data_IF_345517850686
#
_entry.id   IF_345517850686
#
_cell.length_a   1.000
_cell.length_b   1.000
_cell.length_c   1.000
_cell.angle_alpha   90.00
_cell.angle_beta   90.00
_cell.angle_gamma   90.00
#
_symmetry.space_group_name_H-M   'P 1'
#
loop_
_entity.id
_entity.type
_entity.pdbx_description
1 polymer ?
#
# COMPACT_ATOMS: atom_id res chain seq x y z
N UNK A 1 -5.09 -69.39 28.63
CA UNK A 1 -4.20 -68.40 28.52
C UNK A 1 -3.50 -67.91 27.15
N UNK A 2 -4.12 -68.54 25.74
CA UNK A 2 -3.62 -67.72 24.46
C UNK A 2 -4.15 -66.26 24.19
N UNK A 3 -5.26 -66.05 25.33
CA UNK A 3 -6.51 -64.96 24.83
C UNK A 3 -5.85 -63.48 25.80
N UNK A 4 -5.07 -63.63 26.56
CA UNK A 4 -4.78 -62.50 27.41
C UNK A 4 -3.24 -61.76 27.21
N UNK A 5 -2.78 -62.68 25.92
CA UNK A 5 -1.44 -61.95 25.59
C UNK A 5 -1.61 -61.12 24.78
N UNK A 6 -3.20 -61.49 23.26
CA UNK A 6 -3.10 -60.35 22.32
C UNK A 6 -3.36 -59.00 23.14
N UNK A 7 -4.22 -59.16 24.12
CA UNK A 7 -5.15 -57.67 24.56
C UNK A 7 -3.71 -56.39 24.95
N UNK A 8 -2.57 -57.60 25.78
CA UNK A 8 -1.77 -56.12 25.92
C UNK A 8 -0.49 -56.05 25.02
N UNK A 9 -0.68 -56.68 24.02
CA UNK A 9 0.43 -55.86 22.71
C UNK A 9 -0.49 -54.50 21.71
N UNK A 10 -1.76 -55.14 21.55
CA UNK A 10 -2.29 -53.81 21.37
C UNK A 10 -2.98 -52.73 21.75
N UNK A 11 -2.46 -52.82 23.09
CA UNK A 11 -2.55 -51.62 24.47
C UNK A 11 -1.39 -51.11 24.25
N UNK A 12 -0.49 -51.53 23.69
CA UNK A 12 0.65 -50.86 23.65
C UNK A 12 0.99 -50.04 22.51
N UNK A 13 0.45 -50.49 21.48
CA UNK A 13 0.45 -50.06 20.28
C UNK A 13 -0.10 -48.94 20.38
N UNK A 14 -1.35 -48.80 20.80
CA UNK A 14 -2.14 -47.47 21.28
C UNK A 14 -1.49 -46.24 22.13
N UNK A 15 -0.88 -46.63 23.02
CA UNK A 15 -0.36 -45.97 24.12
C UNK A 15 1.06 -45.09 23.07
N UNK A 16 1.59 -45.09 21.99
CA UNK A 16 2.36 -44.40 21.09
C UNK A 16 2.08 -43.58 20.50
N UNK A 17 0.85 -43.46 20.41
CA UNK A 17 0.15 -42.35 19.57
C UNK A 17 -0.54 -41.13 20.07
N UNK A 18 -0.48 -41.17 21.75
CA UNK A 18 -0.25 -40.45 22.24
C UNK A 18 0.86 -39.28 23.01
N UNK A 19 1.71 -39.75 22.28
CA UNK A 19 3.16 -38.64 23.10
C UNK A 19 3.83 -37.78 21.48
N UNK A 20 2.99 -38.17 20.39
CA UNK A 20 2.91 -36.60 19.60
C UNK A 20 2.87 -35.52 19.84
N UNK A 21 3.79 -34.83 20.61
CA UNK A 21 3.53 -33.48 20.63
C UNK A 21 3.18 -33.15 19.32
N UNK A 22 1.66 -32.25 19.41
CA UNK A 22 1.27 -31.17 18.15
C UNK A 22 2.31 -29.71 17.96
N UNK A 23 3.09 -30.56 17.63
CA UNK A 23 4.25 -29.24 16.41
C UNK A 23 2.98 -28.47 15.63
N UNK A 24 2.26 -27.67 15.54
CA UNK A 24 1.59 -27.18 14.83
C UNK A 24 2.36 -26.23 13.62
N UNK A 25 3.57 -26.91 12.91
CA UNK A 25 3.54 -26.39 11.88
C UNK A 25 2.53 -25.48 11.49
N UNK A 26 2.68 -24.32 11.69
CA UNK A 26 1.91 -22.89 10.93
C UNK A 26 1.95 -23.06 9.58
N UNK A 27 1.81 -23.76 8.92
CA UNK A 27 1.39 -23.57 7.54
C UNK A 27 0.77 -22.21 7.32
N UNK A 28 1.67 -21.40 7.37
CA UNK A 28 0.99 -19.99 7.03
C UNK A 28 1.05 -20.14 5.26
N UNK A 29 -0.02 -20.33 4.51
CA UNK A 29 0.17 -20.49 3.35
C UNK A 29 0.41 -18.60 2.99
N UNK A 30 1.26 -18.38 2.07
CA UNK A 30 1.75 -16.84 1.59
C UNK A 30 0.71 -15.79 1.44
N UNK A 31 0.28 -14.75 1.60
CA UNK A 31 -0.62 -14.12 1.61
C UNK A 31 -0.40 -13.50 0.47
N UNK A 32 -1.25 -13.14 -0.46
CA UNK A 32 -1.43 -12.83 -2.20
C UNK A 32 -1.96 -11.04 -2.14
N UNK A 33 -0.70 -10.35 -2.67
CA UNK A 33 -1.02 -8.79 -2.71
C UNK A 33 -1.95 -8.76 -3.86
N UNK A 34 -2.79 -8.36 -4.24
CA UNK A 34 -4.09 -8.52 -5.34
C UNK A 34 -4.15 -7.14 -5.96
N UNK A 35 -3.87 -6.51 -7.33
CA UNK A 35 -4.92 -5.63 -7.85
C UNK A 35 -5.59 -5.52 -9.04
N UNK A 36 -6.72 -5.02 -9.38
CA UNK A 36 -7.60 -5.04 -10.42
C UNK A 36 -7.02 -4.66 -11.43
N UNK A 37 -7.26 -5.60 -12.23
CA UNK A 37 -6.86 -5.26 -13.85
C UNK A 37 -8.18 -4.60 -14.58
N UNK A 38 -7.17 -3.44 -14.92
CA UNK A 38 -8.72 -2.73 -15.67
C UNK A 38 -7.94 -2.17 -17.14
N UNK A 39 -9.10 -2.37 -18.36
CA UNK A 39 -9.32 -2.02 -19.59
C UNK A 39 -8.65 -0.31 -19.49
N UNK A 40 -8.94 0.26 -20.78
CA UNK A 40 -8.50 1.77 -20.98
C UNK A 40 -10.45 2.31 -20.57
N UNK A 41 -11.33 1.47 -21.20
CA UNK A 41 -12.95 1.91 -20.48
C UNK A 41 -13.11 1.79 -19.27
N UNK A 42 -12.33 1.66 -18.22
CA UNK A 42 -12.70 1.05 -16.80
C UNK A 42 -13.08 -0.16 -16.62
N UNK A 43 -13.06 -1.10 -17.57
CA UNK A 43 -14.02 -2.32 -17.53
C UNK A 43 -13.11 -3.58 -16.42
N UNK A 44 -13.47 -3.96 -15.82
CA UNK A 44 -12.64 -4.89 -14.94
C UNK A 44 -12.44 -6.35 -15.87
N UNK A 45 -11.10 -6.97 -16.05
CA UNK A 45 -11.11 -7.84 -16.44
C UNK A 45 -10.48 -9.09 -16.12
N UNK A 46 -10.10 -8.58 -14.59
CA UNK A 46 -9.13 -9.67 -14.30
C UNK A 46 -8.24 -8.84 -12.92
N UNK A 47 -7.55 -9.22 -12.25
CA UNK A 47 -6.78 -9.35 -11.25
C UNK A 47 -5.01 -9.49 -11.46
N UNK A 48 -4.64 -9.00 -11.04
CA UNK A 48 -2.70 -9.41 -11.14
C UNK A 48 -2.34 -9.18 -9.45
N UNK A 49 -2.05 -10.50 -9.40
CA UNK A 49 -1.79 -11.52 -7.64
C UNK A 49 0.04 -11.23 -7.50
N UNK A 50 0.31 -10.75 -6.36
CA UNK A 50 1.87 -10.86 -6.00
C UNK A 50 1.92 -11.64 -4.59
N UNK A 51 2.68 -12.92 -4.63
CA UNK A 51 2.83 -13.78 -3.80
C UNK A 51 4.10 -13.91 -3.72
N UNK A 52 4.83 -13.34 -2.01
CA UNK A 52 6.41 -13.52 -1.99
C UNK A 52 6.81 -14.67 -1.08
N UNK A 53 7.79 -15.28 -1.55
CA UNK A 53 7.89 -16.89 -1.70
C UNK A 53 9.45 -16.94 -0.68
N UNK A 54 9.51 -16.45 0.37
CA UNK A 54 10.89 -16.20 1.07
C UNK A 54 12.26 -17.35 0.95
N UNK A 55 11.45 -18.91 0.99
CA UNK A 55 12.10 -20.09 1.02
C UNK A 55 12.39 -19.97 -0.07
N UNK A 56 11.92 -19.43 -0.96
CA UNK A 56 12.41 -19.87 -2.59
C UNK A 56 13.14 -19.07 -3.15
N UNK A 57 13.20 -17.84 -2.65
CA UNK A 57 13.74 -16.29 -3.25
C UNK A 57 12.92 -16.19 -4.18
N UNK A 58 11.99 -16.32 -4.08
CA UNK A 58 11.19 -15.57 -5.19
C UNK A 58 10.01 -15.13 -5.42
N UNK A 59 9.52 -14.51 -6.22
CA UNK A 59 7.61 -13.87 -6.37
C UNK A 59 6.99 -14.74 -7.81
N UNK A 60 5.90 -15.00 -7.22
CA UNK A 60 5.07 -15.45 -8.15
C UNK A 60 4.01 -13.99 -8.30
N UNK A 61 4.15 -13.99 -9.71
CA UNK A 61 3.45 -12.72 -10.14
C UNK A 61 2.22 -13.47 -11.00
N UNK A 62 0.90 -13.56 -10.46
CA UNK A 62 -0.12 -14.47 -11.32
C UNK A 62 -1.34 -13.03 -11.90
N UNK A 63 -1.44 -13.61 -13.00
CA UNK A 63 -2.50 -12.72 -13.86
C UNK A 63 -3.67 -13.82 -13.63
N UNK A 64 -5.08 -13.28 -13.28
CA UNK A 64 -6.25 -14.00 -13.21
C UNK A 64 -7.33 -12.71 -14.12
N UNK A 65 -8.11 -13.98 -14.62
CA UNK A 65 -8.83 -13.30 -16.00
C UNK A 65 -10.56 -13.64 -15.47
N UNK A 66 -11.37 -12.84 -15.58
CA UNK A 66 -12.49 -12.86 -15.14
C UNK A 66 -13.62 -13.27 -16.11
N UNK A 67 -14.76 -14.00 -15.67
CA UNK A 67 -15.70 -13.99 -17.03
C UNK A 67 -15.39 -14.62 -18.55
N UNK A 68 -15.45 -13.86 -19.63
CA UNK A 68 -15.07 -14.73 -21.15
C UNK A 68 -13.88 -14.08 -21.83
N UNK A 69 -12.83 -13.24 -20.50
CA UNK A 69 -11.91 -12.62 -20.96
C UNK A 69 -10.70 -13.47 -20.95
N UNK A 70 -9.96 -13.57 -22.24
CA UNK A 70 -8.39 -14.27 -22.58
C UNK A 70 -7.10 -13.90 -22.42
N UNK A 71 -6.44 -14.10 -21.58
CA UNK A 71 -4.84 -13.20 -22.04
C UNK A 71 -4.25 -13.45 -23.08
N UNK A 72 -3.71 -12.81 -23.83
CA UNK A 72 -3.01 -12.91 -25.25
C UNK A 72 -1.40 -12.52 -24.99
N UNK A 73 -1.22 -11.57 -24.16
CA UNK A 73 -0.10 -11.50 -23.85
C UNK A 73 0.16 -10.83 -22.56
N UNK A 74 1.40 -10.99 -21.72
CA UNK A 74 1.34 -10.15 -20.11
C UNK A 74 2.72 -9.64 -20.17
N UNK A 75 2.93 -8.24 -19.68
CA UNK A 75 4.06 -8.02 -19.30
C UNK A 75 3.97 -7.31 -17.99
N UNK A 76 5.30 -7.19 -17.42
CA UNK A 76 5.29 -6.58 -15.92
C UNK A 76 6.49 -6.53 -15.63
N UNK A 77 6.55 -4.96 -15.05
CA UNK A 77 7.80 -4.60 -14.37
C UNK A 77 7.66 -4.75 -12.66
N UNK A 78 8.75 -4.91 -11.84
CA UNK A 78 8.75 -5.05 -10.52
C UNK A 78 10.16 -4.25 -9.95
N UNK A 79 9.85 -3.23 -9.27
CA UNK A 79 10.74 -2.80 -8.59
C UNK A 79 10.59 -2.01 -7.30
N UNK A 80 11.88 -1.21 -6.60
CA UNK A 80 11.47 -0.72 -5.32
C UNK A 80 11.11 0.54 -5.08
N UNK A 81 11.35 1.53 -6.38
CA UNK A 81 11.09 2.92 -6.74
C UNK A 81 10.14 3.27 -8.17
N UNK A 82 9.42 4.05 -8.23
CA UNK A 82 8.66 4.38 -9.18
C UNK A 82 9.39 5.32 -10.51
N UNK A 83 10.69 5.64 -10.08
CA UNK A 83 11.50 6.66 -10.61
C UNK A 83 12.22 5.80 -11.81
N UNK A 84 12.66 4.00 -11.42
CA UNK A 84 12.86 3.14 -11.85
C UNK A 84 12.25 3.01 -12.78
N UNK A 85 10.67 3.22 -12.89
CA UNK A 85 9.81 2.34 -13.39
C UNK A 85 10.54 2.75 -15.50
N UNK A 86 10.51 1.80 -16.13
CA UNK A 86 10.91 2.14 -17.89
C UNK A 86 9.96 3.09 -18.38
N UNK A 87 10.21 4.51 -18.70
CA UNK A 87 9.29 5.46 -19.19
C UNK A 87 9.70 5.65 -20.25
N UNK A 88 9.07 6.48 -21.23
CA UNK A 88 9.28 7.24 -22.37
C UNK A 88 9.94 8.90 -22.75
N UNK A 89 9.89 9.42 -23.39
CA UNK A 89 10.43 10.63 -22.86
C UNK A 89 8.47 11.35 -22.90
N UNK A 90 7.75 11.15 -22.89
CA UNK A 90 6.40 11.64 -22.59
C UNK A 90 6.00 11.04 -20.94
N UNK A 91 6.76 10.43 -20.41
CA UNK A 91 6.49 9.58 -18.91
C UNK A 91 5.78 8.59 -18.98
N UNK A 92 4.69 7.91 -20.35
CA UNK A 92 4.87 6.83 -20.45
C UNK A 92 5.24 5.53 -20.21
N UNK A 93 4.81 4.29 -19.66
CA UNK A 93 5.34 2.92 -19.26
C UNK A 93 5.85 2.61 -20.80
N UNK A 94 7.25 1.97 -20.64
CA UNK A 94 7.94 1.21 -22.61
C UNK A 94 7.00 0.00 -21.92
N UNK A 95 5.93 -0.67 -22.00
CA UNK A 95 6.02 -2.15 -22.03
C UNK A 95 6.88 -2.98 -22.85
N UNK A 96 7.08 -2.47 -23.83
CA UNK A 96 8.46 -3.15 -24.90
C UNK A 96 9.47 -3.64 -24.24
N UNK A 97 9.86 -3.06 -22.97
CA UNK A 97 11.34 -3.10 -22.14
C UNK A 97 10.78 -3.43 -20.69
N UNK A 98 9.92 -3.91 -20.32
CA UNK A 98 9.74 -5.02 -19.45
C UNK A 98 10.13 -6.13 -19.33
N UNK A 99 10.85 -6.53 -17.95
CA UNK A 99 11.76 -7.60 -18.27
C UNK A 99 11.03 -8.96 -17.55
N UNK A 100 9.74 -8.57 -17.97
CA UNK A 100 8.72 -10.08 -17.44
C UNK A 100 8.00 -9.91 -19.05
N UNK A 101 7.93 -10.78 -19.24
CA UNK A 101 6.72 -10.91 -20.30
C UNK A 101 6.56 -12.26 -21.28
N UNK A 102 5.03 -11.96 -21.45
CA UNK A 102 4.53 -13.41 -22.04
C UNK A 102 4.13 -13.12 -23.32
N UNK A 103 4.05 -13.52 -25.09
CA UNK A 103 3.15 -13.14 -25.82
C UNK A 103 2.76 -14.95 -26.49
N UNK A 104 1.52 -14.61 -27.40
CA UNK A 104 1.56 -15.55 -27.87
C UNK A 104 0.69 -16.84 -26.95
N UNK A 105 0.04 -16.23 -25.50
CA UNK A 105 -0.63 -17.26 -24.73
C UNK A 105 -2.03 -18.00 -24.62
N UNK A 106 -2.39 -18.04 -25.93
CA UNK A 106 -3.02 -18.29 -26.93
C UNK A 106 -4.54 -18.13 -26.30
N UNK A 107 -4.54 -17.38 -25.62
CA UNK A 107 -6.03 -16.93 -24.91
C UNK A 107 -6.77 -17.68 -23.53
N UNK A 108 -5.43 -18.06 -22.58
CA UNK A 108 -5.56 -18.52 -21.52
C UNK A 108 -6.25 -17.69 -20.41
N UNK A 109 -6.85 -18.30 -19.25
CA UNK A 109 -7.72 -17.50 -18.25
C UNK A 109 -6.74 -16.69 -17.12
N UNK A 110 -5.43 -17.56 -16.68
CA UNK A 110 -4.26 -17.15 -16.32
C UNK A 110 -3.05 -17.84 -16.45
N UNK A 111 -2.07 -16.66 -15.96
CA UNK A 111 -0.75 -17.08 -16.40
C UNK A 111 0.08 -16.61 -14.95
N UNK A 112 1.05 -17.16 -15.01
CA UNK A 112 2.11 -16.44 -13.97
C UNK A 112 3.37 -16.40 -14.30
N UNK A 113 4.00 -15.70 -13.75
CA UNK A 113 5.33 -15.40 -14.07
C UNK A 113 6.34 -16.25 -12.41
N UNK A 114 7.42 -16.63 -12.58
CA UNK A 114 8.05 -16.92 -11.60
C UNK A 114 9.36 -15.97 -11.63
N UNK A 115 9.27 -15.00 -10.63
CA UNK A 115 10.46 -14.31 -10.75
C UNK A 115 11.34 -14.33 -9.13
N UNK A 116 13.19 -14.52 -10.07
CA UNK A 116 13.69 -14.89 -8.55
C UNK A 116 13.95 -13.48 -7.93
N UNK A 117 14.19 -13.22 -6.80
CA UNK A 117 14.94 -11.91 -6.27
C UNK A 117 16.12 -11.42 -7.06
N UNK A 118 16.95 -11.95 -8.18
CA UNK A 118 17.98 -11.37 -8.57
C UNK A 118 17.64 -11.01 -9.41
N UNK A 119 16.35 -11.18 -9.86
CA UNK A 119 16.14 -10.52 -11.28
C UNK A 119 15.04 -9.31 -11.07
N UNK A 120 14.94 -8.85 -9.55
CA UNK A 120 13.75 -7.75 -9.32
C UNK A 120 14.60 -6.74 -9.74
N UNK A 121 13.98 -5.09 -9.84
CA UNK A 121 14.71 -4.23 -10.23
C UNK A 121 14.40 -3.38 -8.49
N UNK A 122 14.93 -4.37 -7.52
CA UNK A 122 15.10 -4.30 -5.83
C UNK A 122 16.20 -4.55 -5.29
N UNK A 123 16.78 -3.60 -4.46
CA UNK A 123 18.02 -4.01 -3.30
C UNK A 123 17.54 -5.31 -2.61
N UNK A 124 18.10 -6.43 -3.09
CA UNK A 124 17.44 -7.30 -2.03
C UNK A 124 17.85 -7.15 -0.42
N UNK A 125 18.96 -6.02 0.01
CA UNK A 125 19.38 -5.98 1.38
C UNK A 125 17.93 -4.92 1.79
N UNK A 126 17.26 -4.32 1.19
CA UNK A 126 16.33 -3.31 1.68
C UNK A 126 14.78 -4.04 0.82
N UNK A 127 15.03 -4.83 0.81
CA UNK A 127 13.22 -5.81 -0.33
C UNK A 127 12.23 -5.66 1.11
N UNK A 128 13.09 -5.78 1.96
CA UNK A 128 12.15 -6.31 3.90
C UNK A 128 11.90 -4.69 3.87
N UNK A 129 10.75 -4.92 4.12
CA UNK A 129 9.91 -3.28 4.62
C UNK A 129 9.65 -2.10 3.33
N UNK A 130 10.19 -3.06 2.12
CA UNK A 130 10.14 -1.93 1.14
C UNK A 130 9.01 -1.81 1.00
N UNK A 131 8.23 -0.76 -0.02
CA UNK A 131 7.36 -0.40 -0.76
C UNK A 131 7.67 -1.06 -2.05
N UNK A 132 6.85 -2.13 -2.30
CA UNK A 132 7.31 -2.90 -3.86
C UNK A 132 6.59 -2.40 -4.60
N UNK A 133 7.06 -1.89 -6.13
CA UNK A 133 5.97 -1.15 -7.14
C UNK A 133 5.75 -2.25 -8.04
N UNK A 134 5.07 -2.47 -8.25
CA UNK A 134 4.50 -3.41 -9.69
C UNK A 134 3.63 -2.46 -10.90
N UNK A 135 4.02 -2.60 -12.09
CA UNK A 135 3.39 -2.47 -13.03
C UNK A 135 3.20 -3.57 -14.13
N UNK A 136 1.86 -3.92 -13.88
CA UNK A 136 1.45 -4.90 -15.00
C UNK A 136 0.67 -4.67 -15.89
N UNK A 137 0.78 -4.79 -17.21
CA UNK A 137 -0.08 -4.69 -18.83
C UNK A 137 -0.07 -6.22 -19.03
N UNK A 138 -1.42 -6.20 -19.56
CA UNK A 138 -2.42 -7.51 -20.33
C UNK A 138 -2.94 -6.78 -21.45
N UNK A 139 -2.51 -7.31 -22.75
CA UNK A 139 -3.07 -7.47 -23.70
C UNK A 139 -4.60 -9.15 -23.57
N UNK A 140 -5.29 -8.22 -23.61
CA UNK A 140 -7.19 -9.37 -23.08
C UNK A 140 -8.01 -9.51 -24.29
N UNK A 141 -8.95 -10.44 -24.86
CA UNK A 141 -9.42 -10.88 -25.58
C UNK A 141 -10.71 -11.60 -24.86
N UNK A 142 -11.91 -10.90 -25.63
CA UNK A 142 -13.06 -11.66 -25.32
C UNK A 142 -14.02 -11.98 -26.69
N UNK A 143 -14.64 -13.11 -26.77
CA UNK A 143 -15.59 -12.97 -28.01
C UNK A 143 -17.33 -12.61 -27.62
N UNK A 144 -17.28 -11.42 -28.44
CA UNK A 144 -18.69 -10.77 -28.27
C UNK A 144 -19.61 -11.16 -29.05
N UNK A 145 -20.38 -12.21 -28.74
CA UNK A 145 -20.91 -12.79 -29.75
C UNK A 145 -22.37 -11.50 -29.97
N UNK A 146 -22.22 -10.87 -31.75
CA UNK A 146 -22.77 -10.27 -32.15
C UNK A 146 -24.21 -10.78 -32.08
N UNK A 147 -24.85 -9.84 -31.37
CA UNK A 147 -26.10 -9.70 -31.34
C UNK A 147 -26.25 -8.42 -32.48
N UNK A 148 -26.72 -9.18 -33.62
CA UNK A 148 -27.13 -8.27 -34.65
C UNK A 148 -28.40 -7.80 -34.26
N UNK A 149 -28.73 -6.68 -33.34
CA UNK A 149 -29.55 -5.94 -33.48
C UNK A 149 -29.53 -4.27 -33.47
N UNK A 150 -29.72 -3.45 -35.05
CA UNK A 150 -29.22 -2.28 -35.19
C UNK A 150 -29.83 -1.56 -34.33
N UNK A 151 -29.26 -0.38 -34.19
CA UNK A 151 -29.96 0.98 -34.02
C UNK A 151 -30.96 0.96 -32.57
N UNK A 152 -30.61 0.13 -31.86
CA UNK A 152 -31.61 0.82 -30.33
C UNK A 152 -30.82 1.70 -29.64
N UNK A 153 -31.06 2.80 -29.46
CA UNK A 153 -30.45 3.92 -28.46
C UNK A 153 -29.34 3.35 -27.50
N UNK A 154 -28.69 4.09 -26.98
CA UNK A 154 -27.66 3.85 -25.60
C UNK A 154 -28.10 4.32 -24.15
N UNK A 155 -28.98 2.81 -23.90
CA UNK A 155 -29.33 2.77 -22.55
C UNK A 155 -28.20 3.00 -21.69
N UNK A 156 -28.61 4.50 -21.00
CA UNK A 156 -27.19 4.67 -19.93
C UNK A 156 -27.69 3.80 -19.18
N UNK A 157 -26.58 3.24 -18.90
CA UNK A 157 -25.99 1.95 -17.64
C UNK A 157 -26.56 2.76 -16.27
N UNK A 158 -27.31 2.42 -16.14
CA UNK A 158 -28.05 2.54 -14.56
C UNK A 158 -26.78 2.03 -13.58
N UNK A 159 -26.88 3.19 -12.25
CA UNK A 159 -25.76 3.28 -11.16
C UNK A 159 -25.84 1.88 -11.17
N UNK A 160 -24.54 1.35 -10.72
CA UNK A 160 -24.36 0.01 -9.81
C UNK A 160 -24.84 0.11 -8.57
N UNK A 161 -25.70 -1.12 -8.29
CA UNK A 161 -26.05 -0.94 -6.82
C UNK A 161 -25.13 -1.41 -5.80
N UNK A 162 -24.84 -1.07 -4.51
CA UNK A 162 -24.44 -0.88 -3.74
C UNK A 162 -24.40 -2.71 -3.26
N UNK A 163 -23.26 -3.30 -3.17
CA UNK A 163 -23.09 -4.59 -3.12
C UNK A 163 -23.42 -4.58 -1.79
N UNK A 164 -23.90 -6.06 -1.20
CA UNK A 164 -24.84 -6.43 -0.49
C UNK A 164 -24.32 -6.45 0.97
N UNK A 165 -25.20 -5.85 1.97
CA UNK A 165 -24.94 -6.03 3.60
C UNK A 165 -25.31 -7.24 4.15
N UNK A 166 -24.14 -8.63 4.31
CA UNK A 166 -24.66 -9.55 4.58
C UNK A 166 -25.49 -9.65 5.56
N UNK A 167 -26.70 -10.56 5.51
CA UNK A 167 -28.08 -11.25 6.18
C UNK A 167 -27.21 -11.89 7.50
N UNK A 168 -28.18 -10.84 8.47
CA UNK A 168 -28.11 -11.84 9.79
C UNK A 168 -29.79 -12.10 10.25
N UNK A 169 -29.79 -13.41 10.07
CA UNK A 169 -31.14 -14.45 10.41
C UNK A 169 -30.92 -13.93 11.87
N UNK A 170 -31.86 -14.13 12.73
CA UNK A 170 -33.01 -13.70 12.75
C UNK A 170 -34.15 -14.01 14.42
N UNK A 171 -35.07 -13.47 14.84
CA UNK A 171 -36.16 -13.64 15.29
C UNK A 171 -36.89 -12.44 15.71
N UNK A 172 -38.49 -12.90 15.20
CA UNK A 172 -39.31 -12.39 16.10
C UNK A 172 -39.46 -11.86 17.26
N UNK A 173 -39.85 -10.61 18.08
CA UNK A 173 -40.92 -10.40 18.90
C UNK A 173 -42.15 -9.36 18.77
N UNK A 174 -43.20 -9.64 18.65
CA UNK A 174 -44.66 -9.24 18.13
C UNK A 174 -45.12 -7.92 19.40
N UNK A 175 -45.10 -7.19 19.01
CA UNK A 175 -46.40 -6.06 20.11
C UNK A 175 -46.65 -4.40 19.91
N UNK A 176 -47.37 -4.67 19.45
CA UNK A 176 -49.07 -3.67 19.78
C UNK A 176 -48.60 -2.25 19.44
N UNK A 177 -49.45 -1.42 18.43
CA UNK A 177 -50.03 0.10 18.42
C UNK A 177 -49.18 1.17 19.85
N UNK A 178 -49.47 1.92 18.53
CA UNK A 178 -49.59 3.38 19.29
C UNK A 178 -49.18 4.39 18.20
N UNK A 179 -49.43 5.57 17.88
CA UNK A 179 -50.53 6.12 17.71
C UNK A 179 -50.33 7.43 16.38
N UNK A 180 -51.57 8.01 16.62
CA UNK A 180 -50.91 9.31 15.20
C UNK A 180 -51.18 10.92 16.00
N UNK A 181 -50.10 11.11 15.43
CA UNK A 181 -50.25 12.84 14.92
C UNK A 181 -48.89 12.71 14.13
N UNK A 182 -48.97 14.03 13.45
CA UNK A 182 -49.42 15.17 13.01
C UNK A 182 -48.97 15.74 11.98
N UNK A 183 -49.93 16.50 11.23
CA UNK A 183 -49.44 17.04 9.72
C UNK A 183 -49.14 18.34 10.05
N UNK A 184 -48.09 18.98 9.28
CA UNK A 184 -47.89 20.33 8.94
C UNK A 184 -46.93 20.52 8.07
N UNK A 185 -47.65 20.88 6.62
CA UNK A 185 -47.72 22.22 5.79
C UNK A 185 -46.28 22.55 4.90
N UNK A 186 -46.50 22.44 3.39
CA UNK A 186 -46.39 23.08 2.97
C UNK A 186 -45.72 24.64 2.73
N UNK A 187 -44.71 25.50 2.33
CA UNK A 187 -44.21 26.70 2.00
C UNK A 187 -42.83 26.28 1.42
N UNK A 188 -42.79 27.25 -0.25
CA UNK A 188 -43.65 27.98 -0.78
C UNK A 188 -42.67 28.21 -2.13
N UNK A 189 -43.35 28.29 -2.88
CA UNK A 189 -42.57 28.73 -4.24
C UNK A 189 -42.28 29.99 -4.78
N UNK A 190 -40.86 30.47 -4.58
CA UNK A 190 -40.75 32.23 -4.89
C UNK A 190 -39.94 32.11 -6.16
N UNK A 191 -40.86 32.13 -7.48
CA UNK A 191 -40.80 33.26 -8.80
C UNK A 191 -39.33 33.35 -9.19
N UNK A 192 -39.31 33.50 -10.60
CA UNK A 192 -38.67 34.05 -11.51
C UNK A 192 -38.91 35.30 -11.40
N UNK A 193 -37.81 36.16 -11.72
CA UNK A 193 -37.43 37.56 -12.02
C UNK A 193 -36.54 37.98 -12.81
N UNK A 194 -35.87 38.06 -13.63
CA UNK A 194 -35.32 39.52 -13.75
C UNK A 194 -34.20 39.36 -15.57
N UNK A 195 -34.44 39.70 -16.44
CA UNK A 195 -34.06 40.18 -17.79
C UNK A 195 -33.68 41.78 -17.80
N UNK A 196 -32.04 41.79 -17.89
CA UNK A 196 -31.90 43.20 -17.92
C UNK A 196 -29.81 43.17 -18.13
N UNK A 197 -29.21 43.89 -18.74
CA UNK A 197 -29.65 44.24 -19.95
C UNK A 197 -27.96 44.69 -20.78
N UNK A 198 -28.62 45.11 -22.23
CA UNK A 198 -27.05 45.40 -23.14
C UNK A 198 -25.95 46.93 -22.45
N UNK A 199 -24.98 46.89 -22.98
CA UNK A 199 -23.91 47.84 -22.66
C UNK A 199 -22.52 46.89 -22.41
N UNK A 200 -22.32 47.33 -23.06
CA UNK A 200 -21.23 48.05 -24.39
C UNK A 200 -19.92 47.93 -24.96
N UNK A 201 -19.60 48.69 -25.96
CA UNK A 201 -18.65 48.66 -27.15
C UNK A 201 -17.21 48.86 -26.62
N UNK A 202 -16.57 48.64 -26.99
CA UNK A 202 -14.59 49.19 -27.22
C UNK A 202 -13.51 48.53 -26.41
N UNK A 203 -12.62 48.39 -26.99
CA UNK A 203 -11.99 48.90 -28.64
C UNK A 203 -11.48 48.16 -28.78
N UNK A 204 -10.97 48.72 -30.23
CA UNK A 204 -9.05 48.62 -30.54
C UNK A 204 -7.95 48.92 -30.32
N UNK A 205 -7.23 47.99 -30.23
CA UNK A 205 -5.16 48.69 -29.94
C UNK A 205 -4.38 47.39 -30.40
N UNK A 206 -3.63 47.99 -31.35
CA UNK A 206 -2.33 47.09 -32.12
C UNK A 206 -1.68 46.42 -31.12
N UNK A 207 -0.73 45.56 -31.41
CA UNK A 207 0.78 45.31 -31.32
C UNK A 207 1.23 45.16 -32.38
N UNK A 208 2.05 46.11 -32.42
CA UNK A 208 3.16 45.83 -33.21
C UNK A 208 4.44 47.06 -32.52
N UNK A 209 5.81 45.83 -32.88
CA UNK A 209 7.08 46.51 -32.72
C UNK A 209 7.52 47.18 -31.40
N UNK A 210 8.74 46.79 -31.14
CA UNK A 210 9.65 46.99 -30.17
C UNK A 210 11.44 46.37 -29.69
N UNK A 211 11.94 46.52 -30.60
CA UNK A 211 13.12 46.11 -30.77
C UNK A 211 14.26 46.96 -29.57
N UNK A 212 15.51 46.63 -29.26
CA UNK A 212 16.63 46.93 -28.04
C UNK A 212 16.40 47.06 -26.63
N UNK A 213 17.62 47.09 -26.03
CA UNK A 213 18.85 46.76 -26.79
C UNK A 213 19.88 46.47 -25.27
N UNK A 214 21.38 46.29 -25.57
CA UNK A 214 22.34 45.86 -25.09
C UNK A 214 22.51 47.03 -23.73
N UNK A 215 23.40 46.65 -22.71
CA UNK A 215 23.67 47.66 -21.46
C UNK A 215 25.10 46.20 -21.05
N UNK A 216 26.18 46.75 -21.60
CA UNK A 216 26.93 46.28 -20.79
C UNK A 216 27.68 47.35 -19.43
N UNK A 217 28.32 47.36 -18.64
CA UNK A 217 29.27 47.80 -17.65
C UNK A 217 29.98 46.95 -16.57
N UNK A 218 31.55 47.12 -16.29
CA UNK A 218 32.05 46.78 -15.36
C UNK A 218 32.03 47.38 -13.96
N UNK A 219 32.48 46.75 -12.89
CA UNK A 219 33.88 47.05 -12.17
C UNK A 219 33.46 46.63 -10.73
N UNK A 220 35.05 46.62 -9.77
CA UNK A 220 35.02 46.81 -8.72
C UNK A 220 35.08 45.37 -7.94
N UNK A 221 36.42 44.74 -7.86
CA UNK A 221 37.29 44.55 -7.11
C UNK A 221 37.12 44.59 -5.66
N UNK A 222 37.76 43.68 -4.78
CA UNK A 222 38.65 43.63 -3.66
C UNK A 222 38.43 42.18 -3.21
N UNK A 223 39.76 41.39 -3.11
CA UNK A 223 40.81 41.46 -2.31
C UNK A 223 40.68 40.38 -0.98
N UNK A 224 41.49 39.76 -1.10
CA UNK A 224 41.43 38.73 0.33
C UNK A 224 42.65 37.67 0.21
N UNK A 225 43.34 37.50 0.82
CA UNK A 225 44.68 36.44 0.27
C UNK A 225 44.75 35.08 0.80
N UNK A 226 45.75 34.20 0.86
CA UNK A 226 46.52 33.31 1.52
C UNK A 226 46.44 31.55 1.57
N UNK A 227 46.54 30.83 1.31
CA UNK A 227 48.09 30.65 1.14
C UNK A 227 48.61 28.78 1.51
N UNK A 228 49.20 28.47 0.05
CA UNK A 228 49.93 27.06 0.55
C UNK A 228 49.86 26.28 -0.74
N UNK A 229 50.74 25.94 -1.60
CA UNK A 229 51.85 25.58 -1.85
C UNK A 229 51.94 24.09 -1.85
N UNK A 230 52.10 23.26 -2.82
CA UNK A 230 53.50 22.89 -3.70
C UNK A 230 53.10 21.69 -4.47
N UNK A 231 53.53 22.21 -6.38
CA UNK A 231 54.61 21.29 -6.92
C UNK A 231 53.45 19.74 -8.00
N UNK A 232 53.75 20.15 -8.97
CA UNK A 232 54.60 20.44 -10.04
C UNK A 232 54.40 19.52 -11.62
N UNK A 233 54.45 20.73 -12.43
CA UNK A 233 54.99 19.68 -14.04
C UNK A 233 53.62 18.65 -14.42
N UNK A 234 53.35 19.07 -15.83
CA UNK A 234 54.19 19.20 -16.85
C UNK A 234 52.85 19.49 -18.09
N UNK A 235 53.14 20.70 -18.50
CA UNK A 235 53.03 21.37 -19.77
C UNK A 235 52.51 20.47 -21.29
N UNK A 236 51.51 20.62 -22.03
CA UNK A 236 51.61 21.75 -23.50
C UNK A 236 50.20 22.29 -23.52
N UNK A 237 49.90 23.24 -23.65
CA UNK A 237 49.90 23.97 -24.75
C UNK A 237 48.98 24.37 -26.16
N UNK A 238 48.04 24.86 -26.19
CA UNK A 238 47.61 25.89 -27.26
C UNK A 238 46.98 25.28 -28.74
N UNK A 239 45.98 26.09 -29.15
CA UNK A 239 45.00 25.84 -30.18
C UNK A 239 44.02 26.30 -30.42
N UNK A 240 44.16 27.82 -30.57
CA UNK A 240 42.98 28.54 -30.83
C UNK A 240 42.23 28.19 -32.07
N UNK A 241 41.09 28.75 -32.27
CA UNK A 241 40.76 28.94 -33.57
C UNK A 241 40.18 28.07 -34.68
N UNK A 242 38.55 28.68 -35.51
CA UNK A 242 38.53 28.07 -36.78
C UNK A 242 37.12 28.03 -36.67
N UNK A 243 36.56 29.14 -37.05
CA UNK A 243 34.84 29.26 -37.50
C UNK A 243 34.96 29.43 -38.89
N UNK A 244 33.80 28.17 -39.10
CA UNK A 244 33.24 28.14 -41.07
C UNK A 244 32.81 26.53 -40.66
N UNK A 245 31.82 26.24 -41.67
CA UNK A 245 30.73 27.22 -42.55
C UNK A 245 29.21 26.53 -42.28
N UNK A 246 28.78 27.43 -43.05
CA UNK A 246 27.22 26.88 -43.71
C UNK A 246 27.59 26.18 -45.04
N UNK A 247 26.62 24.56 -44.51
CA UNK A 247 26.31 23.73 -45.24
C UNK A 247 24.84 23.56 -45.59
N UNK A 248 24.30 23.94 -46.87
CA UNK A 248 22.97 23.90 -47.73
C UNK A 248 22.27 23.32 -47.73
N UNK A 249 21.04 24.04 -47.51
CA UNK A 249 19.59 23.62 -48.34
C UNK A 249 19.56 22.00 -48.78
N UNK A 250 19.55 20.94 -48.35
CA UNK A 250 19.09 20.03 -49.20
C UNK A 250 17.83 20.38 -49.86
N UNK A 251 17.79 19.58 -51.31
CA UNK A 251 16.53 20.43 -52.04
C UNK A 251 14.93 19.41 -52.12
N UNK A 252 14.31 20.02 -52.43
CA UNK A 252 12.74 19.32 -52.75
C UNK A 252 12.73 18.14 -53.11
N UNK A 253 12.68 17.16 -52.72
CA UNK A 253 11.72 15.78 -53.49
C UNK A 253 10.87 15.95 -53.91
N UNK A 254 10.43 15.87 -55.75
CA UNK A 254 9.58 14.75 -55.89
C UNK A 254 7.63 14.65 -55.21
N UNK A 255 7.19 15.33 -56.33
CA UNK A 255 5.75 15.24 -56.43
C UNK A 255 5.22 14.21 -57.30
N UNK A 256 5.34 13.00 -56.20
CA UNK A 256 4.53 11.34 -57.03
C UNK A 256 3.17 11.77 -57.01
N UNK A 257 2.71 10.97 -58.24
CA UNK A 257 1.46 11.41 -59.26
C UNK A 257 0.11 10.92 -58.32
N UNK A 258 -0.61 11.88 -58.97
CA UNK A 258 -2.32 11.18 -58.12
C UNK A 258 -2.81 9.84 -58.89
N UNK A 259 -2.65 8.87 -57.44
CA UNK A 259 -3.29 7.57 -57.73
C UNK A 259 -5.06 7.93 -58.32
N UNK A 260 -5.53 6.92 -59.17
CA UNK A 260 -7.05 7.25 -59.49
C UNK A 260 -7.60 6.47 -58.17
N UNK A 261 -9.27 7.72 -58.26
CA UNK A 261 -10.23 7.17 -57.76
C UNK A 261 -10.40 5.74 -57.95
N UNK A 262 -10.52 4.97 -57.42
CA UNK A 262 -11.10 4.03 -57.36
C UNK A 262 -12.55 3.73 -57.16
N UNK A 263 -13.45 3.27 -57.89
CA UNK A 263 -14.72 3.53 -58.14
C UNK A 263 -15.34 2.64 -56.63
N UNK A 264 -16.52 3.48 -56.56
CA UNK A 264 -17.68 2.69 -55.46
C UNK A 264 -18.00 1.79 -55.81
N UNK A 265 -17.76 0.34 -55.41
CA UNK A 265 -18.47 -0.52 -55.55
C UNK A 265 -19.78 -0.63 -54.93
N UNK A 266 -21.02 -0.92 -55.35
CA UNK A 266 -22.31 -0.90 -54.47
C UNK A 266 -22.55 -1.96 -53.32
N UNK A 267 -22.77 -0.92 -52.40
CA UNK A 267 -23.51 -1.40 -51.13
C UNK A 267 -24.26 -2.51 -50.87
N UNK A 268 -24.06 -3.76 -51.56
CA UNK A 268 -25.27 -5.39 -51.38
C UNK A 268 -24.83 -4.89 -49.64
N UNK A 269 -26.36 -4.60 -49.17
CA UNK A 269 -27.37 -4.95 -47.98
C UNK A 269 -27.89 -6.16 -48.02
N UNK A 270 -27.31 -7.38 -47.18
CA UNK A 270 -28.15 -8.59 -46.76
C UNK A 270 -27.13 -9.50 -46.78
N UNK A 271 -26.69 -10.23 -45.63
CA UNK A 271 -25.91 -10.95 -45.25
C UNK A 271 -25.68 -10.99 -43.90
N UNK A 272 -26.67 -10.69 -42.41
CA UNK A 272 -26.02 -10.39 -41.33
C UNK A 272 -25.25 -11.95 -40.65
N UNK A 273 -23.96 -12.04 -40.74
CA UNK A 273 -22.87 -12.67 -40.60
C UNK A 273 -23.37 -12.39 -38.94
N UNK A 274 -23.69 -13.47 -38.01
CA UNK A 274 -23.89 -13.82 -36.93
C UNK A 274 -22.07 -14.13 -36.41
N UNK A 275 -21.18 -14.18 -36.92
CA UNK A 275 -20.08 -14.34 -36.96
C UNK A 275 -19.49 -13.81 -35.43
N UNK A 276 -18.87 -14.60 -34.29
CA UNK A 276 -18.70 -13.52 -33.29
C UNK A 276 -17.41 -12.62 -33.56
N UNK A 277 -17.44 -11.68 -32.91
CA UNK A 277 -16.69 -10.78 -32.97
C UNK A 277 -15.75 -10.76 -31.99
N UNK A 278 -14.74 -10.91 -31.83
CA UNK A 278 -13.34 -11.01 -30.73
C UNK A 278 -12.83 -9.67 -30.75
N UNK A 279 -13.31 -8.93 -29.12
CA UNK A 279 -12.71 -7.53 -28.76
C UNK A 279 -11.21 -8.15 -27.66
N UNK A 280 -10.72 -7.12 -28.33
CA UNK A 280 -8.95 -7.08 -27.67
C UNK A 280 -9.28 -5.43 -27.17
N UNK A 281 -8.35 -5.73 -25.91
CA UNK A 281 -8.52 -4.44 -25.31
C UNK A 281 -6.50 -4.76 -24.35
N UNK A 282 -6.35 -3.59 -24.56
CA UNK A 282 -5.04 -3.27 -23.74
C UNK A 282 -5.80 -2.76 -22.11
N UNK A 283 -5.17 -3.62 -20.46
CA UNK A 283 -5.42 -3.70 -19.90
C UNK A 283 -4.44 -3.63 -18.86
N UNK A 284 -4.54 -3.01 -17.50
CA UNK A 284 -3.57 -2.29 -16.40
C UNK A 284 -4.02 -2.61 -15.28
N UNK A 285 -3.06 -3.45 -14.33
CA UNK A 285 -3.22 -3.21 -12.92
C UNK A 285 -2.89 -2.46 -12.10
N UNK A 286 -3.63 -1.36 -10.86
CA UNK A 286 -3.34 -0.61 -9.94
C UNK A 286 -4.21 0.29 -10.38
N UNK A 287 -4.41 1.46 -8.97
CA UNK A 287 -5.01 2.77 -8.83
C UNK A 287 -4.30 3.69 -8.94
N UNK A 288 -3.13 3.70 -9.38
CA UNK A 288 -1.42 5.12 -9.60
C UNK A 288 -1.56 5.20 -10.89
N UNK A 289 -1.90 6.45 -11.62
CA UNK A 289 -1.79 6.30 -12.95
C UNK A 289 -0.25 6.94 -13.11
N UNK A 290 0.54 6.46 -14.17
CA UNK A 290 1.48 6.67 -14.78
C UNK A 290 1.97 7.01 -16.51
N UNK A 291 1.38 8.43 -17.20
CA UNK A 291 1.46 8.39 -18.40
C UNK A 291 -0.17 7.66 -18.62
N UNK A 292 -0.14 6.61 -19.44
CA UNK A 292 -1.26 6.15 -20.37
C UNK A 292 -1.23 5.06 -19.17
N UNK A 293 -0.60 4.15 -18.74
CA UNK A 293 -0.76 2.90 -17.64
C UNK A 293 -1.12 3.64 -16.38
N UNK A 294 -0.80 2.34 -15.51
CA UNK A 294 -1.08 2.53 -14.06
C UNK A 294 0.07 1.31 -13.24
N UNK A 295 0.71 1.78 -12.17
CA UNK A 295 0.99 1.08 -10.92
C UNK A 295 0.07 0.69 -9.53
N UNK A 296 0.47 -0.32 -8.95
CA UNK A 296 0.21 -0.47 -7.48
C UNK A 296 1.19 -0.73 -6.68
N UNK A 297 1.20 -0.42 -5.51
CA UNK A 297 2.22 -0.97 -4.40
C UNK A 297 1.76 -1.51 -3.40
N UNK A 298 2.52 -2.27 -3.06
CA UNK A 298 2.20 -3.25 -1.56
C UNK A 298 3.70 -3.32 -0.62
N UNK A 299 3.70 -3.08 0.90
CA UNK A 299 4.46 -3.30 1.94
C UNK A 299 4.75 -4.73 1.76
N UNK A 300 6.23 -4.87 1.79
CA UNK A 300 6.86 -6.00 1.74
C UNK A 300 7.13 -6.19 3.40
N UNK A 301 6.24 -7.18 4.02
CA UNK A 301 6.27 -7.87 4.81
C UNK A 301 7.10 -8.85 5.55
N UNK A 302 7.33 -9.90 4.11
CA UNK A 302 7.55 -11.15 4.36
C UNK A 302 8.62 -11.52 4.92
N UNK A 303 9.68 -10.36 5.04
CA UNK A 303 10.64 -10.47 4.89
C UNK A 303 11.62 -10.57 6.43
N UNK A 304 10.61 -10.26 7.51
CA UNK A 304 10.32 -10.31 8.70
C UNK A 304 10.90 -11.68 8.77
N UNK A 305 12.82 -11.26 9.35
CA UNK A 305 13.36 -12.79 10.37
C UNK A 305 12.11 -12.66 11.43
N UNK A 306 11.76 -13.87 12.09
CA UNK A 306 11.05 -14.12 13.06
C UNK A 306 11.07 -13.26 13.81
N UNK A 307 10.59 -12.28 14.35
CA UNK A 307 11.38 -11.08 15.37
C UNK A 307 11.99 -11.35 16.19
N UNK A 308 12.92 -11.45 16.52
CA UNK A 308 14.00 -12.48 17.43
C UNK A 308 13.61 -12.57 19.06
N UNK A 309 12.80 -13.90 19.16
CA UNK A 309 11.78 -14.37 19.88
C UNK A 309 12.84 -13.22 20.97
N UNK A 310 12.10 -12.91 21.92
CA UNK A 310 12.76 -12.12 23.00
C UNK A 310 12.24 -13.38 24.17
N UNK A 311 13.28 -14.10 24.13
CA UNK A 311 13.01 -15.09 25.61
C UNK A 311 13.58 -14.17 26.99
N UNK A 312 12.12 -14.55 27.78
CA UNK A 312 11.85 -14.00 28.94
C UNK A 312 12.96 -14.57 29.99
N UNK A 313 13.47 -14.38 30.68
CA UNK A 313 13.86 -14.83 32.12
C UNK A 313 12.82 -16.28 32.68
N UNK A 314 13.76 -17.06 33.07
CA UNK A 314 12.50 -17.91 33.71
C UNK A 314 12.17 -17.30 34.74
N UNK A 315 10.25 -17.60 34.82
CA UNK A 315 9.49 -16.53 35.66
C UNK A 315 9.18 -15.35 35.25
N UNK A 316 9.39 -15.00 34.52
CA UNK A 316 9.19 -13.58 34.19
C UNK A 316 7.68 -13.73 33.18
N UNK A 317 7.00 -12.46 33.04
CA UNK A 317 6.12 -12.93 31.71
C UNK A 317 5.56 -11.00 31.35
N UNK A 318 5.02 -11.33 30.23
CA UNK A 318 4.42 -9.87 29.17
C UNK A 318 3.38 -9.00 30.12
N UNK A 319 3.42 -8.40 29.87
CA UNK A 319 2.28 -7.42 30.41
C UNK A 319 1.83 -6.13 29.18
N UNK A 320 0.82 -5.87 29.21
CA UNK A 320 0.09 -4.56 28.23
C UNK A 320 -0.38 -3.73 29.23
N UNK A 321 -0.11 -2.48 28.52
CA UNK A 321 -1.33 -1.37 29.61
C UNK A 321 -2.37 -1.28 28.36
N UNK A 322 -3.61 -1.12 29.79
CA UNK A 322 -4.98 -1.58 28.76
C UNK A 322 -5.87 -0.13 29.47
N UNK A 323 -6.50 0.83 29.05
CA UNK A 323 -7.39 2.10 29.63
C UNK A 323 -8.65 1.52 29.53
N UNK A 324 -9.36 2.42 30.38
CA UNK A 324 -10.91 1.57 30.28
C UNK A 324 -10.96 2.35 29.01
N UNK A 325 -11.90 1.68 28.39
CA UNK A 325 -12.67 1.90 26.89
C UNK A 325 -11.72 1.56 25.64
N UNK A 326 -10.53 0.88 25.94
CA UNK A 326 -9.69 0.61 24.75
C UNK A 326 -10.18 -1.03 24.46
N UNK A 327 -10.61 -0.47 22.87
CA UNK A 327 -11.48 -1.25 22.08
C UNK A 327 -10.64 -2.47 21.41
N UNK A 328 -8.91 -2.58 21.30
CA UNK A 328 -8.00 -3.09 20.05
C UNK A 328 -7.43 -3.70 20.87
N UNK A 329 -7.65 -4.76 21.11
CA UNK A 329 -6.56 -5.86 21.43
C UNK A 329 -5.85 -6.63 20.06
N UNK A 330 -4.74 -6.98 20.33
CA UNK A 330 -3.69 -7.66 19.26
C UNK A 330 -2.93 -8.82 19.54
N UNK A 331 -2.47 -9.55 18.78
CA UNK A 331 -1.51 -10.55 19.48
C UNK A 331 -0.31 -10.29 18.89
N UNK A 332 0.45 -10.16 20.26
CA UNK A 332 2.23 -9.70 19.83
C UNK A 332 2.92 -10.46 19.38
N UNK A 333 3.83 -10.48 18.25
CA UNK A 333 4.66 -11.45 17.54
C UNK A 333 6.15 -11.54 18.06
N UNK A 334 6.74 -12.29 18.06
CA UNK A 334 7.84 -12.54 18.83
C UNK A 334 7.67 -12.22 20.12
N UNK A 335 6.45 -13.01 20.86
CA UNK A 335 6.47 -13.00 22.34
C UNK A 335 6.25 -14.70 22.88
N UNK A 336 7.06 -15.28 23.67
CA UNK A 336 6.48 -16.24 23.91
C UNK A 336 5.23 -16.94 24.78
N UNK A 337 4.75 -16.26 25.21
CA UNK A 337 3.64 -16.12 25.84
C UNK A 337 1.84 -15.74 25.75
N UNK A 338 0.69 -16.40 25.05
CA UNK A 338 -0.29 -16.28 24.97
C UNK A 338 -0.87 -15.00 25.60
N UNK A 339 -0.01 -13.76 25.31
CA UNK A 339 -0.78 -12.45 25.87
C UNK A 339 -1.29 -11.31 24.87
N UNK A 340 -2.87 -10.85 25.07
CA UNK A 340 -2.92 -10.02 24.29
C UNK A 340 -2.54 -8.26 24.47
N UNK A 341 -1.79 -7.87 23.67
CA UNK A 341 -1.62 -6.58 23.64
C UNK A 341 -3.12 -5.42 23.36
N UNK A 342 -2.91 -4.52 23.65
CA UNK A 342 -3.86 -3.09 23.71
C UNK A 342 -3.39 -1.81 23.10
N UNK A 343 -4.21 -1.55 22.45
CA UNK A 343 -3.78 -0.90 21.41
C UNK A 343 -4.86 0.65 22.03
N UNK A 344 -4.28 1.74 22.55
CA UNK A 344 -5.06 2.43 23.52
C UNK A 344 -5.21 3.84 22.44
N UNK A 345 -6.18 4.53 22.11
CA UNK A 345 -6.73 6.04 21.42
C UNK A 345 -6.78 7.16 22.94
N UNK A 346 -5.67 7.80 22.70
CA UNK A 346 -5.72 9.05 23.67
C UNK A 346 -5.92 10.12 23.11
N UNK A 347 -7.10 10.78 23.54
CA UNK A 347 -6.92 12.21 23.24
C UNK A 347 -5.74 13.25 23.85
N UNK A 348 -4.94 14.00 23.50
CA UNK A 348 -3.89 14.39 23.48
C UNK A 348 -4.18 16.03 24.06
N UNK A 349 -5.85 16.26 24.12
CA UNK A 349 -6.08 17.62 24.75
C UNK A 349 -6.40 16.29 26.23
N UNK A 350 -5.72 16.62 26.97
CA UNK A 350 -6.00 16.04 28.31
C UNK A 350 -4.95 15.76 29.77
N UNK A 351 -4.72 16.67 30.66
CA UNK A 351 -3.49 16.25 31.44
C UNK A 351 -3.81 14.89 32.25
N UNK A 352 -3.20 14.18 31.60
CA UNK A 352 -3.07 12.88 32.28
C UNK A 352 -4.48 11.19 31.96
N UNK A 353 -3.85 9.98 32.63
CA UNK A 353 -4.33 9.07 31.70
C UNK A 353 -4.33 8.22 32.96
N UNK A 354 -5.00 6.98 33.37
CA UNK A 354 -4.86 5.95 34.07
C UNK A 354 -5.48 4.79 33.20
N UNK A 355 -4.30 4.40 33.43
CA UNK A 355 -4.37 2.60 32.88
C UNK A 355 -3.95 1.34 34.05
N UNK A 356 -4.10 0.50 33.36
CA UNK A 356 -3.31 -0.85 34.46
C UNK A 356 -2.88 -1.86 33.11
N UNK A 357 -1.69 -2.05 33.96
CA UNK A 357 -1.10 -3.72 33.05
C UNK A 357 -1.70 -4.83 33.75
N UNK A 358 -1.93 -5.76 32.87
CA UNK A 358 -2.44 -6.77 33.08
C UNK A 358 -1.67 -7.56 31.75
N UNK A 359 -1.54 -8.84 32.94
CA UNK A 359 -1.15 -9.97 31.70
C UNK A 359 -2.07 -10.81 30.90
N UNK A 360 -1.45 -11.82 30.38
CA UNK A 360 -2.18 -13.18 29.66
C UNK A 360 -3.49 -13.52 30.07
N UNK A 361 -3.58 -13.41 31.35
CA UNK A 361 -5.04 -13.65 32.05
C UNK A 361 -6.04 -12.56 32.30
N UNK A 362 -5.25 -11.96 31.62
CA UNK A 362 -6.54 -10.09 32.00
C UNK A 362 -6.56 -9.93 33.65
N UNK A 363 -5.30 -10.60 34.33
CA UNK A 363 -4.52 -10.08 35.56
C UNK A 363 -4.28 -8.86 35.75
N UNK A 364 -4.63 -7.88 36.54
CA UNK A 364 -3.83 -6.53 36.79
C UNK A 364 -2.71 -6.78 37.35
N UNK A 365 -1.89 -5.93 37.09
CA UNK A 365 -0.74 -6.42 38.03
C UNK A 365 0.44 -4.67 38.20
N UNK A 366 -0.22 -3.73 37.96
CA UNK A 366 0.11 -2.11 38.60
C UNK A 366 -1.04 -1.53 37.72
N UNK A 367 -1.16 -0.50 38.20
CA UNK A 367 -1.41 0.72 37.89
C UNK A 367 -0.67 1.63 37.04
N UNK A 368 -1.34 2.37 35.98
CA UNK A 368 0.04 2.74 35.56
C UNK A 368 -0.95 4.61 35.24
N UNK A 369 -0.19 5.57 35.07
CA UNK A 369 -0.81 6.87 35.38
C UNK A 369 0.31 7.61 34.11
N UNK A 370 -0.35 7.33 32.79
CA UNK A 370 0.54 8.42 31.77
C UNK A 370 0.17 10.04 31.71
N UNK A 371 1.06 10.25 31.93
CA UNK A 371 1.26 12.06 32.37
C UNK A 371 1.88 12.82 30.60
N UNK A 372 0.74 13.14 29.60
CA UNK A 372 1.27 13.82 28.66
C UNK A 372 1.60 15.78 29.26
N UNK A 373 2.63 16.01 28.80
CA UNK A 373 2.97 17.44 29.23
C UNK A 373 3.13 18.18 27.92
N UNK A 374 2.32 18.98 27.38
CA UNK A 374 1.82 19.45 26.61
C UNK A 374 2.91 20.61 26.02
N UNK A 375 3.60 20.31 24.59
CA UNK A 375 4.69 21.27 24.00
C UNK A 375 5.75 20.70 24.75
N UNK A 376 6.13 19.68 25.47
CA UNK A 376 7.55 18.82 26.92
C UNK A 376 8.18 18.39 25.28
N UNK A 377 7.28 17.56 24.73
CA UNK A 377 7.63 16.33 23.66
C UNK A 377 8.33 14.69 24.33
N UNK A 378 7.46 15.57 25.60
CA UNK A 378 7.42 14.04 26.73
C UNK A 378 6.54 13.25 27.25
N UNK A 379 6.27 12.17 27.18
CA UNK A 379 5.65 11.35 28.29
C UNK A 379 5.92 11.01 29.05
N UNK A 380 5.17 10.96 30.62
CA UNK A 380 5.79 10.74 32.17
C UNK A 380 5.01 9.29 32.36
N UNK A 381 5.57 8.56 32.61
CA UNK A 381 4.63 7.04 32.58
C UNK A 381 4.82 7.15 34.42
N UNK A 382 3.83 6.82 34.86
CA UNK A 382 3.93 6.75 36.75
C UNK A 382 3.27 5.39 36.69
N UNK A 383 4.30 4.52 36.89
CA UNK A 383 4.09 2.88 37.83
C UNK A 383 3.38 3.28 39.36
N UNK A 384 2.14 2.82 39.92
CA UNK A 384 1.48 2.29 41.16
C UNK A 384 1.40 1.07 41.34
N UNK A 385 1.00 0.82 42.80
CA UNK A 385 0.43 -0.27 43.07
C UNK A 385 0.82 -1.65 42.44
N UNK A 386 2.15 -2.07 42.46
CA UNK A 386 2.46 -3.42 41.87
C UNK A 386 1.98 -4.58 42.98
N UNK A 387 1.47 -5.35 42.06
CA UNK A 387 0.71 -6.33 42.85
C UNK A 387 2.09 -7.03 43.31
N UNK A 388 1.89 -7.80 44.33
CA UNK A 388 3.22 -8.31 44.72
C UNK A 388 4.50 -8.28 45.18
N UNK A 389 5.12 -9.39 45.38
CA UNK A 389 6.94 -8.98 44.92
C UNK A 389 7.25 -9.00 43.51
N UNK A 390 7.05 -8.28 42.80
CA UNK A 390 7.06 -7.86 41.08
C UNK A 390 7.99 -6.46 40.87
N UNK A 391 8.47 -6.55 39.95
CA UNK A 391 9.16 -5.36 39.47
C UNK A 391 9.12 -5.53 38.13
N UNK A 392 9.11 -4.14 37.55
CA UNK A 392 9.33 -4.31 36.00
C UNK A 392 10.67 -4.41 35.90
N UNK A 393 11.30 -5.52 35.07
CA UNK A 393 12.33 -5.39 34.37
C UNK A 393 12.65 -4.61 33.50
N UNK A 394 11.96 -4.50 31.96
CA UNK A 394 11.86 -3.73 31.13
C UNK A 394 10.76 -3.07 30.74
N UNK A 395 10.25 -2.45 29.39
CA UNK A 395 9.61 -1.25 29.20
C UNK A 395 9.47 -0.48 28.15
N UNK A 396 8.62 -1.00 26.97
CA UNK A 396 8.57 -0.08 25.69
C UNK A 396 7.77 0.53 25.63
N UNK A 397 7.96 1.59 25.39
CA UNK A 397 6.62 2.68 25.05
C UNK A 397 6.57 2.60 23.81
N UNK A 398 5.69 2.75 23.10
CA UNK A 398 5.37 3.40 21.89
C UNK A 398 3.79 4.66 21.55
N UNK A 399 4.59 5.22 20.85
CA UNK A 399 3.28 6.65 21.17
C UNK A 399 3.39 7.35 19.46
N UNK A 400 2.37 7.00 18.99
CA UNK A 400 2.19 7.60 17.46
C UNK A 400 1.12 8.18 17.30
N UNK A 401 0.82 8.85 15.70
CA UNK A 401 -0.75 9.22 15.33
C UNK A 401 -1.33 7.86 15.02
N UNK A 402 -2.89 8.03 15.12
CA UNK A 402 -3.97 7.21 15.32
C UNK A 402 -3.80 6.22 13.86
N UNK A 403 -3.44 5.13 13.42
CA UNK A 403 -3.75 3.98 12.36
C UNK A 403 -2.30 3.95 12.25
N UNK A 404 -1.00 3.79 13.09
CA UNK A 404 0.07 4.38 12.58
C UNK A 404 0.86 2.40 13.11
N UNK A 405 -0.32 1.71 13.10
CA UNK A 405 0.16 0.67 14.51
C UNK A 405 -0.27 -1.09 13.30
N UNK A 406 -0.30 -0.98 12.09
CA UNK A 406 -0.20 -1.83 10.70
C UNK A 406 1.14 -2.02 10.95
N UNK A 407 1.77 -3.31 11.64
CA UNK A 407 3.03 -3.91 11.83
C UNK A 407 3.80 -3.72 12.70
N UNK A 408 3.81 -2.96 13.81
CA UNK A 408 4.57 -2.57 14.80
C UNK A 408 4.53 -3.78 15.55
N UNK A 409 5.52 -4.24 16.10
CA UNK A 409 5.96 -5.01 16.85
C UNK A 409 6.64 -4.32 18.28
N UNK A 410 5.60 -4.18 19.40
CA UNK A 410 5.89 -3.66 20.49
C UNK A 410 7.31 -3.96 21.17
N UNK A 411 8.30 -5.07 20.13
CA UNK A 411 9.73 -5.35 21.15
C UNK A 411 10.50 -4.82 20.34
N UNK A 412 10.14 -4.31 19.07
CA UNK A 412 10.99 -3.59 18.08
C UNK A 412 10.84 -1.81 17.85
N UNK A 413 10.24 -1.19 18.22
CA UNK A 413 9.89 0.17 17.76
C UNK A 413 9.80 1.07 19.39
N UNK A 414 9.45 0.02 20.83
CA UNK A 414 9.39 1.05 21.67
C UNK A 414 10.98 2.07 21.78
N UNK A 415 10.89 3.00 23.00
CA UNK A 415 11.79 3.73 23.57
C UNK A 415 12.08 2.61 25.06
N UNK A 416 12.93 1.79 24.66
CA UNK A 416 13.45 0.62 25.68
C UNK A 416 13.74 1.11 27.00
N UNK A 417 13.34 1.11 28.11
CA UNK A 417 13.64 1.28 29.59
C UNK A 417 13.54 0.32 30.44
N UNK A 418 15.09 0.07 30.59
CA UNK A 418 15.41 -1.00 31.51
C UNK A 418 15.29 -0.13 33.17
N UNK A 419 15.20 -0.83 34.45
CA UNK A 419 15.38 -0.38 35.36
C UNK A 419 14.45 -1.11 36.66
N UNK A 420 15.37 -1.16 37.40
CA UNK A 420 15.14 -1.92 38.92
C UNK A 420 14.45 -1.41 39.81
N UNK A 421 13.07 -0.98 39.92
CA UNK A 421 12.32 -0.50 40.71
C UNK A 421 11.76 0.64 40.47
N UNK A 422 10.56 1.00 40.86
CA UNK A 422 9.66 2.12 40.11
C UNK A 422 10.26 3.90 40.71
N UNK A 423 9.41 4.85 39.96
CA UNK A 423 7.53 4.83 39.76
C UNK A 423 7.75 5.49 38.67
N UNK A 424 8.79 6.35 37.78
CA UNK A 424 8.44 7.42 37.03
C UNK A 424 9.25 6.70 36.05
N UNK A 425 9.05 6.77 34.77
CA UNK A 425 9.56 6.82 33.28
C UNK A 425 9.26 7.93 32.57
N UNK A 426 10.08 8.56 31.63
CA UNK A 426 9.86 9.54 30.83
C UNK A 426 10.24 9.48 29.39
N UNK A 427 9.39 8.87 28.10
CA UNK A 427 9.39 8.83 26.91
C UNK A 427 9.73 9.70 26.22
N UNK A 428 10.25 10.14 25.27
CA UNK A 428 10.26 11.42 24.12
C UNK A 428 9.22 11.22 23.23
N UNK A 429 8.51 11.69 23.04
CA UNK A 429 7.34 11.75 21.70
C UNK A 429 7.36 12.65 20.84
N UNK A 430 6.64 12.61 20.02
CA UNK A 430 7.21 13.76 18.82
C UNK A 430 6.68 15.51 19.44
N UNK A 431 7.22 16.23 18.97
CA UNK A 431 6.69 17.82 19.72
C UNK A 431 5.17 18.55 19.13
N UNK A 432 4.93 17.94 17.79
CA UNK A 432 3.72 18.29 17.10
C UNK A 432 2.89 16.62 17.65
N UNK A 433 2.14 16.69 18.39
CA UNK A 433 0.75 15.77 18.56
C UNK A 433 -0.44 15.79 17.65
N UNK A 434 -0.81 14.50 17.19
CA UNK A 434 -1.72 14.92 16.94
C UNK A 434 -3.10 15.00 17.93
N UNK A 435 -4.16 15.24 17.48
CA UNK A 435 -5.51 15.26 18.35
C UNK A 435 -5.42 14.12 18.91
N UNK A 436 -5.62 13.28 18.18
CA UNK A 436 -5.90 11.44 18.97
C UNK A 436 -4.39 11.12 18.73
N UNK A 437 -3.90 10.01 19.45
CA UNK A 437 -2.51 9.49 19.25
C UNK A 437 -3.13 7.69 19.88
N UNK A 438 -2.08 6.87 19.42
CA UNK A 438 -2.29 5.50 19.52
C UNK A 438 -1.04 5.12 20.29
N UNK A 439 -1.40 4.70 21.70
CA UNK A 439 -0.56 4.05 22.79
C UNK A 439 -0.24 2.69 23.06
N UNK A 440 1.05 1.89 22.82
CA UNK A 440 1.03 0.87 23.18
C UNK A 440 2.20 0.65 24.15
N UNK A 441 2.35 -0.02 25.47
CA UNK A 441 3.10 0.23 26.58
C UNK A 441 3.14 -1.91 26.80
N UNK A 442 4.52 -1.78 26.64
CA UNK A 442 4.49 -3.31 26.60
C UNK A 442 5.66 -3.38 27.62
N UNK A 443 5.92 -4.00 28.43
CA UNK A 443 6.38 -4.34 29.96
C UNK A 443 6.69 -5.63 30.13
N UNK A 444 8.30 -6.33 30.88
CA UNK A 444 8.39 -7.69 31.08
C UNK A 444 8.23 -7.33 32.94
N UNK A 445 7.90 -8.11 33.52
CA UNK A 445 7.45 -8.43 34.84
C UNK A 445 8.13 -9.48 35.06
N UNK A 446 8.90 -9.42 36.42
CA UNK A 446 9.71 -10.68 37.37
C UNK A 446 9.30 -10.64 38.59
N UNK A 447 9.38 -11.53 39.71
CA UNK A 447 9.44 -11.86 40.61
C UNK A 447 10.51 -10.97 41.46
N UNK A 448 10.62 -10.85 42.76
CA UNK A 448 11.59 -10.04 42.90
C UNK A 448 12.42 -11.06 43.64
N UNK A 449 12.50 -12.78 43.71
CA UNK A 449 12.63 -13.72 44.34
C UNK A 449 13.49 -14.06 43.49
N UNK A 450 13.68 -13.78 41.79
CA UNK A 450 14.94 -14.04 40.91
C UNK A 450 15.78 -13.31 40.81
N UNK A 451 17.34 -13.28 41.74
CA UNK A 451 18.48 -12.61 41.82
C UNK A 451 18.65 -11.88 40.61
N UNK A 452 19.37 -10.53 40.08
CA UNK A 452 19.02 -9.62 39.44
C UNK A 452 20.39 -10.16 38.38
#
# INVERSE_FOLDING_TARGET
MKVLNTFFATLMLLASLLAGGSVFAQSSTPEANCSVLYSADAVEVGAVCVTVNPDAENVFLDYLLIDDWKLDEAHAWIGDNVSNLPVDGSGNPQVSVFPHSASNLGGVTEHSFVISFNDLAINADTFCNADVVVAANAVVSRTVTGGGDGGGKSDKSGKSGKSGQSDKSGKSGQSDKSGKSGQSDKSGKSSDNGKGGKGGKGGKGSKNSGKSGKGSSHNGSSWGSSSGSSSSVTTSSWGKSGKSGQSDKSGKSGQSDKSGKSGKSGSSSGGGSTDPITETVVAWAGSTAVGDGSYFTFSNDFCVDEPPVVELPASCYNVYATIPGSSTSFSPVGVTDNVVGYLNNIATAGVGFNGTLVNGNGVTRADVLFLLIPGSGELSINLSSLVGSHYVRSMNVYADATGSFDNVSPLQYGNSIQGTGAATYVVPVPLSLPVQMDLVMHAVMCPSSVPN
#
